data_IF_859983257799
#
_entry.id   IF_859983257799
#
_cell.length_a   1.000
_cell.length_b   1.000
_cell.length_c   1.000
_cell.angle_alpha   90.00
_cell.angle_beta   90.00
_cell.angle_gamma   90.00
#
_symmetry.space_group_name_H-M   'P 1'
#
loop_
_entity.id
_entity.type
_entity.pdbx_description
1 polymer ?
#
# COMPACT_ATOMS: atom_id res chain seq x y z
N UNK A 1 2.88 -21.84 9.72
CA UNK A 1 4.24 -21.14 8.63
C UNK A 1 4.40 -22.37 8.42
N UNK A 2 5.00 -22.78 7.37
CA UNK A 2 5.57 -24.01 7.00
C UNK A 2 6.50 -24.34 7.55
N UNK A 3 7.33 -25.72 7.88
CA UNK A 3 8.69 -25.63 8.53
C UNK A 3 9.89 -25.40 8.03
N UNK A 4 10.38 -25.64 6.75
CA UNK A 4 10.91 -24.87 5.99
C UNK A 4 11.09 -23.06 5.90
N UNK A 5 10.08 -22.31 5.83
CA UNK A 5 10.41 -20.72 6.00
C UNK A 5 10.79 -20.70 7.40
N UNK A 6 10.21 -21.16 8.46
CA UNK A 6 10.73 -21.08 9.60
C UNK A 6 12.04 -21.49 9.71
N UNK A 7 12.61 -22.59 8.96
CA UNK A 7 13.77 -22.79 9.43
C UNK A 7 15.09 -21.82 8.45
N UNK A 8 14.49 -21.44 7.76
CA UNK A 8 14.75 -20.28 6.58
C UNK A 8 15.39 -18.84 7.69
N UNK A 9 13.75 -18.72 8.07
CA UNK A 9 13.92 -17.20 8.88
C UNK A 9 14.98 -17.50 10.32
N UNK A 10 14.95 -18.45 10.78
CA UNK A 10 15.73 -19.13 11.70
C UNK A 10 17.22 -18.89 11.67
N UNK A 11 17.47 -19.16 9.90
CA UNK A 11 18.82 -18.93 10.03
C UNK A 11 19.29 -17.85 9.83
N UNK A 12 18.72 -17.02 9.86
CA UNK A 12 19.18 -14.89 9.48
C UNK A 12 19.48 -14.36 10.64
N UNK A 13 20.88 -13.80 10.34
CA UNK A 13 21.19 -12.80 11.39
C UNK A 13 21.27 -11.45 11.16
N UNK A 14 20.53 -11.27 12.15
CA UNK A 14 20.45 -9.52 12.06
C UNK A 14 21.55 -8.49 12.03
N UNK A 15 21.38 -7.71 11.07
CA UNK A 15 22.82 -6.56 10.48
C UNK A 15 22.50 -5.83 11.76
N UNK A 16 21.70 -5.55 12.33
CA UNK A 16 21.78 -4.59 13.69
C UNK A 16 20.66 -4.99 14.98
N UNK A 17 20.95 -4.37 16.08
CA UNK A 17 19.96 -4.65 16.60
C UNK A 17 18.43 -3.72 16.87
N UNK A 18 18.56 -3.00 15.66
CA UNK A 18 16.80 -2.40 15.46
C UNK A 18 16.55 -3.16 14.14
N UNK A 19 16.84 -4.23 13.93
CA UNK A 19 16.58 -5.45 12.51
C UNK A 19 15.75 -5.93 12.73
N UNK A 20 14.27 -5.53 12.44
CA UNK A 20 12.75 -6.37 12.48
C UNK A 20 12.74 -7.35 11.49
N UNK A 21 13.36 -7.46 10.69
CA UNK A 21 13.31 -8.52 9.46
C UNK A 21 12.69 -9.88 9.70
N UNK A 22 13.03 -10.64 11.03
CA UNK A 22 12.31 -11.54 10.92
C UNK A 22 10.99 -11.50 11.53
N UNK A 23 10.79 -10.60 12.31
CA UNK A 23 9.96 -9.87 12.62
C UNK A 23 8.94 -9.61 12.22
N UNK A 24 8.90 -9.04 11.01
CA UNK A 24 8.55 -8.00 9.78
C UNK A 24 7.32 -9.10 8.87
N UNK A 25 8.36 -10.35 8.66
CA UNK A 25 8.34 -11.63 7.87
C UNK A 25 7.21 -12.48 8.03
N UNK A 26 7.37 -12.26 9.80
CA UNK A 26 6.55 -13.57 10.54
C UNK A 26 5.04 -13.06 10.65
N UNK A 27 4.89 -11.90 10.87
CA UNK A 27 4.01 -11.27 11.33
C UNK A 27 2.90 -10.65 9.75
N UNK A 28 3.91 -10.34 8.77
CA UNK A 28 3.24 -10.38 7.14
C UNK A 28 2.50 -11.70 6.44
N UNK A 29 3.54 -13.07 7.08
CA UNK A 29 3.25 -14.02 6.95
C UNK A 29 1.49 -14.89 7.93
N UNK A 30 1.81 -14.49 8.79
CA UNK A 30 0.67 -14.72 9.80
C UNK A 30 -0.76 -13.71 9.47
N UNK A 31 -0.63 -12.74 8.71
CA UNK A 31 -1.82 -11.66 8.54
C UNK A 31 -2.22 -11.84 7.19
N UNK A 32 -1.60 -12.10 5.67
CA UNK A 32 -1.66 -12.45 4.48
C UNK A 32 -2.89 -13.32 4.41
N UNK A 33 -3.79 -13.38 2.99
CA UNK A 33 -4.40 -13.57 2.77
C UNK A 33 -3.99 -14.96 2.49
N UNK A 34 -4.87 -16.35 2.35
CA UNK A 34 -3.86 -17.56 1.95
C UNK A 34 -2.79 -17.56 0.72
N UNK A 35 -3.73 -16.69 -0.06
CA UNK A 35 -2.80 -16.51 -1.76
C UNK A 35 -1.64 -16.21 -1.32
N UNK A 36 -1.62 -14.75 -0.89
CA UNK A 36 -0.52 -14.52 -0.33
C UNK A 36 0.61 -14.94 0.42
N UNK A 37 0.29 -15.76 1.55
CA UNK A 37 0.80 -16.90 2.35
C UNK A 37 1.65 -18.12 1.34
N UNK A 38 1.24 -18.14 0.81
CA UNK A 38 1.92 -19.39 -0.38
C UNK A 38 2.79 -18.45 -1.07
N UNK A 39 2.97 -17.30 -1.97
CA UNK A 39 4.12 -16.12 -2.42
C UNK A 39 4.96 -16.33 -1.83
N UNK A 40 4.51 -15.20 -0.42
CA UNK A 40 5.43 -15.10 0.38
C UNK A 40 6.32 -16.35 0.92
N UNK A 41 6.03 -17.08 1.14
CA UNK A 41 6.69 -18.61 2.06
C UNK A 41 7.35 -19.19 0.33
N UNK A 42 6.81 -19.04 -0.26
CA UNK A 42 7.97 -18.91 -1.78
C UNK A 42 9.19 -18.15 -1.66
N UNK A 43 8.89 -16.89 -1.94
CA UNK A 43 9.58 -15.53 -1.73
C UNK A 43 10.69 -15.52 -0.40
N UNK A 44 10.24 -16.16 0.82
CA UNK A 44 11.28 -16.41 2.07
C UNK A 44 12.41 -17.35 1.63
N UNK A 45 11.87 -18.73 1.16
CA UNK A 45 12.33 -19.82 0.87
C UNK A 45 13.46 -19.62 -0.56
N UNK A 46 13.21 -18.81 -1.13
CA UNK A 46 14.12 -18.34 -2.29
C UNK A 46 15.07 -17.65 -1.64
N UNK A 47 14.82 -16.41 -0.90
CA UNK A 47 15.63 -15.47 -0.76
C UNK A 47 16.98 -16.41 0.51
N UNK A 48 16.33 -17.30 0.85
CA UNK A 48 17.31 -18.25 1.76
C UNK A 48 18.12 -17.50 2.62
N UNK A 49 19.20 -17.74 3.50
CA UNK A 49 20.23 -17.24 4.26
C UNK A 49 20.89 -15.70 3.72
N UNK A 50 21.16 -15.57 4.39
CA UNK A 50 21.84 -14.05 4.06
C UNK A 50 20.76 -12.66 3.83
N UNK A 51 21.80 -11.49 3.19
CA UNK A 51 20.92 -10.05 3.05
C UNK A 51 19.90 -10.43 2.56
N UNK A 52 19.66 -11.23 1.21
CA UNK A 52 18.10 -10.91 0.94
C UNK A 52 16.77 -11.12 1.35
N UNK A 53 16.74 -11.74 2.54
CA UNK A 53 15.84 -11.93 3.73
C UNK A 53 15.38 -10.33 3.87
N UNK A 54 16.56 -9.50 4.19
CA UNK A 54 16.49 -8.28 4.27
C UNK A 54 15.53 -7.42 3.49
N UNK A 55 16.24 -7.52 1.88
CA UNK A 55 15.82 -7.12 1.10
C UNK A 55 14.63 -7.03 0.46
N UNK A 56 14.00 -8.41 1.12
CA UNK A 56 12.29 -8.97 0.93
C UNK A 56 11.67 -8.34 1.70
N UNK A 57 12.36 -8.05 2.88
CA UNK A 57 11.21 -7.38 4.13
C UNK A 57 11.29 -5.96 3.60
N UNK A 58 12.16 -5.12 3.16
CA UNK A 58 12.41 -3.53 2.66
C UNK A 58 11.58 -3.84 1.49
N UNK A 59 11.38 -4.77 0.62
CA UNK A 59 10.58 -4.76 -0.89
C UNK A 59 9.11 -4.49 -0.24
N UNK A 60 8.68 -5.34 1.05
CA UNK A 60 7.14 -5.61 1.58
C UNK A 60 7.15 -4.21 2.34
N UNK A 61 8.16 -3.55 3.23
CA UNK A 61 7.57 -2.02 3.42
C UNK A 61 7.34 -0.88 1.97
N UNK A 62 8.59 -1.17 1.14
CA UNK A 62 8.18 0.08 0.42
C UNK A 62 7.61 -0.18 -0.54
N UNK A 63 6.77 -1.56 -1.01
CA UNK A 63 6.01 -1.30 -2.31
C UNK A 63 4.54 -1.88 -1.72
N UNK A 64 4.37 -2.23 -0.69
CA UNK A 64 3.11 -2.09 0.02
C UNK A 64 2.88 -1.89 0.59
N UNK A 65 3.37 -1.41 2.10
CA UNK A 65 2.97 -0.75 3.61
C UNK A 65 2.87 0.61 2.90
N UNK A 66 4.28 1.08 2.36
CA UNK A 66 4.07 2.85 2.63
C UNK A 66 3.11 3.15 1.61
N UNK A 67 2.92 2.45 -0.16
CA UNK A 67 2.15 3.40 -0.71
C UNK A 67 0.36 3.08 0.18
N UNK A 68 0.23 2.06 0.46
CA UNK A 68 -1.32 1.64 1.09
C UNK A 68 -1.31 3.05 2.47
N UNK A 69 -0.28 3.46 3.23
CA UNK A 69 -0.38 4.19 4.25
C UNK A 69 -0.42 5.91 3.35
N UNK A 70 0.41 5.95 2.65
CA UNK A 70 0.18 7.26 1.62
C UNK A 70 -1.05 7.18 1.24
N UNK A 71 -1.52 6.92 0.59
CA UNK A 71 -2.77 6.75 0.37
C UNK A 71 -3.76 7.12 0.86
N UNK A 72 -3.95 6.26 1.75
CA UNK A 72 -4.63 6.15 3.15
C UNK A 72 -4.60 7.68 3.81
N UNK A 73 -3.77 8.25 3.74
CA UNK A 73 -3.09 9.93 4.33
C UNK A 73 -3.49 10.83 3.45
N UNK A 74 -3.64 10.43 2.28
CA UNK A 74 -4.05 11.63 1.05
C UNK A 74 -5.47 12.33 1.38
N UNK A 75 -6.25 13.07 2.01
CA UNK A 75 -7.30 13.75 1.90
C UNK A 75 -7.31 13.53 0.42
N UNK A 76 -8.50 12.76 -0.51
CA UNK A 76 -9.39 13.23 -1.30
C UNK A 76 -10.11 14.61 -1.54
N UNK A 77 -9.49 15.82 -2.03
CA UNK A 77 -10.11 16.92 -2.43
C UNK A 77 -10.89 16.25 -3.34
N UNK A 78 -12.65 15.97 -2.72
CA UNK A 78 -13.32 16.23 -3.87
C UNK A 78 -13.40 17.65 -4.39
N UNK A 79 -13.05 17.63 -5.68
CA UNK A 79 -13.21 19.33 -6.14
C UNK A 79 -14.64 19.64 -5.95
N UNK A 80 -14.20 20.70 -4.75
CA UNK A 80 -15.05 21.68 -4.42
C UNK A 80 -15.65 22.45 -5.65
N UNK A 81 -17.03 22.06 -6.33
CA UNK A 81 -17.64 23.06 -7.12
C UNK A 81 -17.91 24.66 -6.47
N UNK A 82 -16.70 25.38 -6.95
CA UNK A 82 -16.40 26.16 -6.43
C UNK A 82 -15.53 27.54 -7.25
N UNK A 83 -16.52 27.99 -7.95
CA UNK A 83 -15.99 29.03 -8.84
C UNK A 83 -14.75 30.12 -8.69
N UNK A 84 -13.22 29.75 -9.61
CA UNK A 84 -12.99 30.94 -10.00
C UNK A 84 -11.44 30.96 -9.32
N UNK A 85 -10.71 30.84 -10.07
CA UNK A 85 -9.38 31.27 -10.57
C UNK A 85 -8.55 31.02 -11.02
N UNK A 86 -8.06 31.92 -11.99
CA UNK A 86 -7.44 31.60 -13.52
C UNK A 86 -6.89 30.65 -14.53
N UNK A 87 -7.31 30.93 -15.70
CA UNK A 87 -7.30 30.06 -16.83
C UNK A 87 -5.78 29.45 -17.48
N UNK A 88 -5.01 30.29 -17.08
CA UNK A 88 -3.77 29.68 -17.77
C UNK A 88 -2.95 28.19 -16.49
N UNK A 89 -3.42 28.34 -15.40
CA UNK A 89 -2.99 27.15 -14.27
C UNK A 89 -3.84 25.59 -14.60
N UNK A 90 -5.16 25.73 -14.98
CA UNK A 90 -5.50 24.64 -15.31
C UNK A 90 -5.19 23.91 -16.47
N UNK A 91 -4.72 24.41 -17.66
CA UNK A 91 -4.32 23.87 -18.77
C UNK A 91 -3.13 22.58 -18.38
N UNK A 92 -2.24 23.06 -17.04
CA UNK A 92 -0.98 22.42 -16.91
C UNK A 92 -1.81 21.17 -15.87
N UNK A 93 -2.51 21.39 -15.52
CA UNK A 93 -3.13 20.91 -14.12
C UNK A 93 -4.02 19.48 -15.11
N UNK A 94 -4.64 20.21 -15.85
CA UNK A 94 -5.34 18.92 -17.15
C UNK A 94 -4.63 18.11 -17.53
N UNK A 95 -3.07 18.41 -18.22
CA UNK A 95 -2.59 17.53 -19.20
C UNK A 95 -1.65 16.69 -17.95
N UNK A 96 -1.39 16.84 -16.53
CA UNK A 96 -0.92 16.64 -15.76
C UNK A 96 -1.88 15.66 -15.12
N UNK A 97 -3.18 15.51 -15.28
CA UNK A 97 -4.04 14.48 -14.79
C UNK A 97 -4.19 13.91 -16.09
N UNK A 98 -4.35 13.99 -17.40
CA UNK A 98 -4.33 13.28 -18.29
C UNK A 98 -3.33 12.43 -18.37
N UNK A 99 -1.93 13.10 -18.21
CA UNK A 99 -1.19 11.95 -18.14
C UNK A 99 -0.88 10.62 -17.09
N UNK A 100 -0.97 11.48 -15.93
CA UNK A 100 -1.84 10.23 -14.92
C UNK A 100 -3.06 9.48 -14.57
N UNK A 101 -4.10 10.38 -15.59
CA UNK A 101 -5.03 8.82 -16.13
C UNK A 101 -4.31 7.54 -16.84
N UNK A 102 -3.50 8.13 -17.90
CA UNK A 102 -3.44 7.61 -19.24
C UNK A 102 -2.71 6.78 -18.07
N UNK A 103 -1.49 7.04 -17.15
CA UNK A 103 -0.44 6.02 -16.61
C UNK A 103 -1.27 4.33 -15.57
N UNK A 104 -2.32 5.61 -14.53
CA UNK A 104 -3.31 4.85 -14.38
C UNK A 104 -4.04 3.77 -15.10
N UNK A 105 -4.62 4.22 -16.30
CA UNK A 105 -5.32 2.84 -17.47
C UNK A 105 -4.01 2.03 -17.72
N UNK A 106 -3.06 2.57 -18.15
CA UNK A 106 -2.21 1.03 -18.36
C UNK A 106 -1.70 0.54 -16.94
N UNK A 107 -1.84 0.78 -15.70
CA UNK A 107 -1.02 -0.16 -14.96
C UNK A 107 -2.61 -0.97 -14.19
N UNK A 108 -3.71 -0.24 -14.63
CA UNK A 108 -5.26 -1.21 -14.72
C UNK A 108 -5.38 -2.30 -15.46
N UNK A 109 -4.53 -1.56 -16.69
CA UNK A 109 -4.97 -2.78 -18.02
C UNK A 109 -3.43 -3.72 -18.10
N UNK A 110 -2.39 -3.79 -16.89
CA UNK A 110 -1.10 -4.48 -17.08
C UNK A 110 -1.53 -5.54 -15.89
N UNK A 111 -2.29 -4.98 -14.60
CA UNK A 111 -2.98 -5.45 -13.92
C UNK A 111 -4.23 -6.66 -13.90
N UNK A 112 -4.95 -6.18 -15.16
CA UNK A 112 -5.97 -7.11 -15.27
C UNK A 112 -5.36 -8.12 -16.48
N UNK A 113 -4.35 -8.01 -17.41
CA UNK A 113 -3.30 -8.92 -18.16
C UNK A 113 -3.05 -10.23 -17.34
N UNK A 114 -2.05 -9.41 -16.09
CA UNK A 114 -1.54 -10.49 -15.77
C UNK A 114 -2.32 -11.46 -14.44
N UNK A 115 -3.79 -11.20 -14.29
CA UNK A 115 -3.90 -11.78 -13.21
C UNK A 115 -5.39 -12.41 -14.30
N UNK A 116 -5.20 -12.57 -15.53
CA UNK A 116 -5.87 -13.63 -16.50
C UNK A 116 -7.57 -12.90 -16.55
N UNK A 117 -7.81 -11.48 -16.49
CA UNK A 117 -8.61 -10.74 -16.47
C UNK A 117 -8.94 -10.98 -14.78
N UNK A 118 -8.97 -11.02 -14.13
CA UNK A 118 -9.77 -11.54 -12.92
C UNK A 118 -9.58 -10.69 -11.72
N UNK A 119 -8.80 -9.67 -12.05
CA UNK A 119 -8.68 -8.43 -11.17
C UNK A 119 -9.89 -8.09 -10.80
N UNK A 120 -10.18 -7.84 -9.66
CA UNK A 120 -11.17 -7.17 -9.02
C UNK A 120 -11.41 -5.41 -9.37
N UNK A 121 -12.19 -5.06 -10.72
CA UNK A 121 -12.09 -4.17 -10.74
C UNK A 121 -11.96 -2.96 -9.41
N UNK A 122 -11.19 -2.61 -9.09
CA UNK A 122 -11.22 -1.92 -7.40
C UNK A 122 -12.02 -0.47 -7.61
N UNK A 123 -12.00 0.06 -8.81
CA UNK A 123 -12.88 1.80 -8.97
C UNK A 123 -14.05 0.85 -9.83
N UNK A 124 -14.57 -0.11 -9.06
CA UNK A 124 -16.34 -0.31 -9.23
C UNK A 124 -16.76 -0.08 -8.40
N UNK A 125 -18.25 0.57 -8.85
CA UNK A 125 -19.26 0.76 -7.81
C UNK A 125 -19.37 0.02 -6.37
N UNK A 126 -19.40 -1.68 -7.19
CA UNK A 126 -19.55 -2.45 -6.64
C UNK A 126 -18.21 -2.50 -5.17
N UNK A 127 -17.70 -2.10 -4.89
CA UNK A 127 -16.86 -1.78 -3.99
C UNK A 127 -16.68 -1.13 -3.44
N UNK A 128 -17.68 0.10 -3.13
CA UNK A 128 -17.78 1.58 -2.45
C UNK A 128 -18.67 0.86 -1.20
N UNK A 129 -18.32 1.13 -0.15
CA UNK A 129 -19.27 1.43 1.05
C UNK A 129 -19.05 2.39 2.09
N UNK A 130 -20.42 3.49 2.33
CA UNK A 130 -20.73 4.87 2.88
C UNK A 130 -20.07 4.78 4.23
N UNK A 131 -19.91 5.14 4.64
CA UNK A 131 -18.70 5.40 6.38
C UNK A 131 -19.33 7.30 6.87
N UNK A 132 -19.39 7.14 8.01
CA UNK A 132 -19.77 8.37 8.36
C UNK A 132 -17.91 9.13 8.48
N UNK A 133 -17.95 10.31 8.42
CA UNK A 133 -16.78 10.87 7.66
C UNK A 133 -15.83 10.63 8.94
N UNK A 134 -15.80 10.56 10.47
CA UNK A 134 -15.06 10.47 11.44
C UNK A 134 -14.47 8.90 11.46
N UNK A 135 -15.73 7.80 10.63
CA UNK A 135 -15.46 6.26 11.13
C UNK A 135 -14.55 5.88 9.55
N UNK A 136 -14.68 6.43 8.57
CA UNK A 136 -14.14 6.81 6.92
C UNK A 136 -12.56 7.17 7.59
N UNK A 137 -12.41 8.25 8.17
CA UNK A 137 -10.89 9.11 8.26
C UNK A 137 -10.10 7.78 9.55
N UNK A 138 -10.85 7.04 10.02
CA UNK A 138 -10.19 5.47 11.07
C UNK A 138 -10.15 4.60 10.15
N UNK A 139 -10.92 4.27 9.41
CA UNK A 139 -10.83 3.09 8.34
C UNK A 139 -9.36 3.28 7.14
N UNK A 140 -9.00 4.55 6.78
CA UNK A 140 -8.12 5.02 5.99
C UNK A 140 -6.69 5.30 6.18
N UNK A 141 -6.91 5.45 7.74
CA UNK A 141 -6.02 5.15 8.37
C UNK A 141 -5.38 4.02 8.97
N UNK A 142 -5.96 3.22 8.72
CA UNK A 142 -5.97 1.64 9.64
C UNK A 142 -6.24 1.32 10.64
N UNK A 143 -6.07 2.42 11.39
CA UNK A 143 -6.84 2.64 12.68
C UNK A 143 -8.03 1.72 13.92
N UNK A 144 -9.06 1.76 12.30
CA UNK A 144 -9.99 0.80 12.30
C UNK A 144 -10.27 -0.74 11.17
N UNK A 145 -10.27 -1.71 10.78
CA UNK A 145 -10.59 -2.50 10.25
C UNK A 145 -11.99 -3.54 10.54
N UNK A 146 -11.98 -4.27 9.35
CA UNK A 146 -13.67 -4.96 9.21
C UNK A 146 -12.94 -6.66 9.15
N UNK A 147 -13.09 -7.12 10.40
CA UNK A 147 -12.57 -8.68 10.52
C UNK A 147 -13.77 -9.54 10.20
N UNK A 148 -13.55 -10.08 8.93
CA UNK A 148 -14.40 -11.31 8.43
C UNK A 148 -14.71 -12.49 9.73
N UNK A 149 -16.37 -12.06 10.21
CA UNK A 149 -16.86 -13.86 10.83
C UNK A 149 -16.66 -15.17 10.62
N UNK A 150 -16.29 -15.73 11.24
CA UNK A 150 -16.07 -17.04 10.44
C UNK A 150 -17.34 -18.15 10.21
N UNK A 151 -18.51 -17.26 10.92
CA UNK A 151 -20.19 -18.00 11.12
C UNK A 151 -21.30 -17.59 10.00
N UNK A 152 -20.63 -16.04 9.90
CA UNK A 152 -22.07 -15.65 8.95
C UNK A 152 -20.96 -15.08 7.77
N UNK A 153 -21.67 -15.06 6.11
CA UNK A 153 -21.50 -14.12 5.27
C UNK A 153 -21.78 -13.03 5.43
N UNK A 154 -20.97 -11.76 4.95
CA UNK A 154 -20.96 -10.27 4.83
C UNK A 154 -21.62 -9.96 6.63
N UNK A 155 -21.16 -10.45 7.66
CA UNK A 155 -20.57 -10.39 8.98
C UNK A 155 -19.17 -9.79 8.95
N UNK A 156 -18.94 -8.92 9.29
CA UNK A 156 -17.50 -8.83 10.25
C UNK A 156 -18.08 -8.09 11.64
N UNK A 157 -16.62 -8.61 12.04
CA UNK A 157 -15.98 -8.15 13.59
C UNK A 157 -15.47 -6.32 13.46
N UNK A 158 -15.84 -5.33 13.81
CA UNK A 158 -14.84 -4.32 13.82
C UNK A 158 -13.58 -4.36 15.08
N UNK A 159 -12.70 -4.29 14.31
CA UNK A 159 -11.10 -4.25 14.77
C UNK A 159 -10.73 -2.76 15.11
N UNK A 160 -10.46 -2.75 16.39
CA UNK A 160 -9.75 -1.08 16.48
C UNK A 160 -8.30 -1.14 16.89
N UNK A 161 -7.48 -0.56 16.30
CA UNK A 161 -6.22 -0.12 16.51
C UNK A 161 -5.60 0.75 17.36
N UNK A 162 -4.38 0.88 18.03
CA UNK A 162 -4.07 1.75 18.68
C UNK A 162 -3.95 3.09 17.31
N UNK A 163 -4.03 4.34 18.02
CA UNK A 163 -4.31 5.36 17.61
C UNK A 163 -6.08 5.84 16.91
N UNK A 164 -6.48 4.55 17.13
CA UNK A 164 -8.16 5.04 17.16
C UNK A 164 -8.43 5.91 18.40
N UNK A 165 -9.62 7.27 17.68
CA UNK A 165 -9.74 8.17 17.98
C UNK A 165 -10.95 7.90 19.50
N UNK A 166 -10.95 7.68 20.43
CA UNK A 166 -11.51 7.57 22.12
C UNK A 166 -13.01 8.18 21.67
N UNK A 167 -13.10 9.37 21.01
CA UNK A 167 -14.47 10.02 20.72
C UNK A 167 -15.35 9.37 20.04
N UNK A 168 -14.93 8.63 19.28
CA UNK A 168 -15.60 8.17 17.67
C UNK A 168 -16.01 6.49 18.52
N UNK A 169 -15.63 6.33 19.57
CA UNK A 169 -16.30 5.05 20.27
C UNK A 169 -17.82 4.20 20.36
N UNK A 170 -18.36 5.65 20.69
CA UNK A 170 -19.81 5.69 21.22
C UNK A 170 -20.46 5.43 19.46
N UNK A 171 -19.89 5.71 18.20
CA UNK A 171 -20.62 5.44 17.04
C UNK A 171 -20.20 4.23 16.49
N UNK A 172 -19.53 2.71 17.58
CA UNK A 172 -19.25 1.71 16.95
C UNK A 172 -20.33 0.61 17.52
N UNK A 173 -20.92 -0.24 17.04
CA UNK A 173 -21.75 -1.34 17.71
C UNK A 173 -20.99 -1.58 18.74
N UNK A 174 -22.07 -1.85 20.11
CA UNK A 174 -22.19 -2.29 21.00
C UNK A 174 -21.09 -3.63 21.26
N UNK A 175 -22.05 -4.56 19.84
CA UNK A 175 -21.37 -5.96 19.78
C UNK A 175 -20.52 -5.72 19.15
N UNK A 176 -19.81 -4.92 18.94
CA UNK A 176 -18.18 -5.25 17.86
C UNK A 176 -18.58 -5.63 16.62
N UNK A 177 -19.93 -5.85 16.25
CA UNK A 177 -19.88 -6.90 15.13
C UNK A 177 -21.22 -6.62 13.96
N UNK A 178 -20.63 -5.67 12.97
CA UNK A 178 -22.00 -5.51 11.71
C UNK A 178 -22.13 -6.71 10.98
N UNK A 179 -23.20 -6.38 10.22
CA UNK A 179 -24.15 -7.37 9.07
C UNK A 179 -23.44 -6.22 8.11
N UNK A 180 -23.50 -6.39 6.99
CA UNK A 180 -23.56 -5.81 5.92
C UNK A 180 -24.90 -6.63 4.75
N UNK A 181 -25.86 -5.35 4.37
CA UNK A 181 -27.15 -5.74 3.85
C UNK A 181 -27.29 -4.83 2.57
N UNK A 182 -27.62 -5.38 1.34
CA UNK A 182 -27.90 -4.30 0.31
C UNK A 182 -29.64 -4.19 0.30
N UNK A 183 -29.74 -2.90 0.59
CA UNK A 183 -31.19 -2.62 0.72
C UNK A 183 -32.00 -2.51 -0.64
N UNK A 184 -31.29 -2.63 -2.10
CA UNK A 184 -31.95 -2.50 -2.86
C UNK A 184 -30.87 -3.64 -4.20
N UNK A 185 -30.57 -4.42 -3.68
CA UNK A 185 -30.05 -5.26 -4.50
C UNK A 185 -28.49 -4.71 -4.94
N UNK A 186 -28.14 -3.65 -4.47
CA UNK A 186 -27.04 -2.67 -4.72
C UNK A 186 -25.86 -3.82 -4.58
N UNK A 187 -24.49 -3.68 -4.94
CA UNK A 187 -23.45 -4.69 -4.69
C UNK A 187 -22.83 -4.30 -3.29
N UNK A 188 -22.71 -5.79 -2.60
CA UNK A 188 -21.91 -4.88 -1.45
C UNK A 188 -20.52 -4.66 -1.46
N UNK A 189 -19.92 -3.85 -0.63
CA UNK A 189 -18.23 -4.19 -0.43
C UNK A 189 -17.74 -5.18 -0.48
N UNK A 190 -16.63 -5.77 -1.56
CA UNK A 190 -15.89 -6.72 -1.47
C UNK A 190 -15.30 -7.35 -0.55
N UNK A 191 -15.80 -8.69 -0.10
CA UNK A 191 -15.26 -9.05 1.17
C UNK A 191 -13.59 -9.45 1.05
N UNK A 192 -13.24 -9.73 -0.13
CA UNK A 192 -11.55 -9.81 -0.41
C UNK A 192 -10.72 -8.75 -0.33
N UNK A 193 -11.51 -7.48 -0.58
CA UNK A 193 -11.10 -6.11 -0.17
C UNK A 193 -10.60 -6.03 1.15
N UNK A 194 -11.61 -6.02 1.95
CA UNK A 194 -11.94 -5.82 3.19
C UNK A 194 -11.30 -6.88 3.90
N UNK A 195 -10.84 -8.25 3.14
CA UNK A 195 -9.71 -9.11 4.28
C UNK A 195 -8.31 -8.66 3.91
N UNK A 196 -8.17 -7.74 2.69
CA UNK A 196 -6.94 -7.24 2.38
C UNK A 196 -6.45 -5.76 3.21
N UNK A 197 -7.81 -4.98 3.25
CA UNK A 197 -7.03 -3.93 4.46
C UNK A 197 -7.30 -4.41 5.78
N UNK A 198 -7.81 -5.37 6.08
CA UNK A 198 -7.82 -5.65 7.72
C UNK A 198 -6.40 -6.69 7.76
N UNK A 199 -6.21 -7.41 6.64
CA UNK A 199 -4.50 -8.25 6.98
C UNK A 199 -3.27 -6.79 6.63
N UNK A 200 -3.80 -5.62 6.15
CA UNK A 200 -2.82 -4.65 5.72
C UNK A 200 -2.87 -3.97 7.28
N UNK A 201 -3.93 -3.73 7.82
CA UNK A 201 -3.66 -3.28 8.83
C UNK A 201 -3.36 -4.14 10.20
N UNK A 202 -3.38 -5.10 10.49
CA UNK A 202 -2.62 -5.99 11.58
C UNK A 202 -1.50 -6.28 11.52
N UNK A 203 -0.83 -6.28 10.15
CA UNK A 203 0.85 -5.98 9.77
C UNK A 203 1.32 -4.73 10.64
N UNK A 204 0.71 -3.35 9.85
CA UNK A 204 0.97 -2.33 10.05
C UNK A 204 1.44 -1.80 11.38
N UNK A 205 0.15 -2.60 12.49
CA UNK A 205 0.33 -2.43 13.82
C UNK A 205 0.97 -3.54 14.57
N UNK A 206 1.22 -5.13 13.96
CA UNK A 206 2.46 -5.85 14.52
C UNK A 206 3.53 -5.95 14.84
N UNK A 207 3.63 -5.05 13.15
CA UNK A 207 5.21 -4.60 13.17
C UNK A 207 5.77 -3.46 13.24
N UNK A 208 4.79 -2.94 13.85
CA UNK A 208 5.03 -1.20 14.41
C UNK A 208 5.23 -0.04 13.28
N UNK A 209 5.93 -0.63 11.94
CA UNK A 209 5.79 -0.21 10.47
C UNK A 209 4.37 1.09 10.35
N UNK A 210 3.47 0.93 10.81
CA UNK A 210 2.17 1.84 10.54
C UNK A 210 2.98 3.34 11.46
N UNK A 211 3.45 3.03 12.72
CA UNK A 211 3.82 4.28 13.49
C UNK A 211 5.20 4.67 12.69
N UNK A 212 6.13 4.32 12.22
CA UNK A 212 7.15 4.31 11.49
C UNK A 212 6.99 5.28 10.46
N UNK A 213 6.06 4.84 9.37
CA UNK A 213 5.35 5.41 8.12
C UNK A 213 5.22 6.64 8.55
N UNK A 214 4.14 6.46 9.62
CA UNK A 214 3.26 8.08 9.98
C UNK A 214 4.28 9.23 10.70
N UNK A 215 5.19 8.93 11.29
CA UNK A 215 6.59 9.45 11.91
C UNK A 215 6.95 10.33 10.52
N UNK A 216 7.70 9.74 9.51
CA UNK A 216 8.03 10.11 8.48
C UNK A 216 7.54 10.81 7.67
N UNK A 217 6.29 10.36 7.33
CA UNK A 217 4.91 11.71 7.14
C UNK A 217 4.87 12.44 7.58
N UNK A 218 4.77 12.55 9.11
CA UNK A 218 4.53 14.13 9.81
C UNK A 218 5.89 14.37 10.02
N UNK A 219 7.30 14.04 10.07
CA UNK A 219 8.51 14.85 9.37
C UNK A 219 8.16 15.60 8.33
N UNK A 220 8.18 15.17 7.11
CA UNK A 220 7.66 15.31 5.53
C UNK A 220 7.05 16.81 5.65
N UNK A 221 5.78 16.52 6.33
CA UNK A 221 4.92 17.96 6.38
C UNK A 221 5.59 18.94 6.89
N UNK A 222 6.04 18.48 8.34
CA UNK A 222 6.80 20.05 9.26
C UNK A 222 8.19 20.39 8.55
N UNK A 223 8.82 19.18 7.34
CA UNK A 223 9.94 19.77 6.64
C UNK A 223 9.47 20.52 5.09
N UNK A 224 8.35 21.27 4.75
CA UNK A 224 7.60 22.28 3.42
C UNK A 224 8.90 23.45 4.09
N UNK A 225 9.99 23.69 5.20
CA UNK A 225 11.24 24.22 5.10
C UNK A 225 12.02 23.23 5.27
N UNK A 226 13.02 23.31 4.49
CA UNK A 226 14.36 22.43 4.21
C UNK A 226 14.90 22.83 5.69
N UNK A 227 15.30 21.47 6.26
CA UNK A 227 16.65 21.49 7.38
C UNK A 227 17.51 21.53 7.11
N UNK A 228 17.70 22.79 6.91
CA UNK A 228 19.48 23.73 6.87
C UNK A 228 20.96 22.73 7.11
N UNK A 229 20.38 21.44 7.51
CA UNK A 229 21.37 20.74 8.04
C UNK A 229 21.79 19.74 7.23
N UNK A 230 21.13 19.09 6.12
CA UNK A 230 21.70 18.01 5.10
C UNK A 230 21.55 16.51 5.88
N UNK A 231 20.65 16.30 6.99
CA UNK A 231 20.76 15.15 7.42
C UNK A 231 19.13 15.05 6.64
N UNK A 232 18.64 14.54 6.00
CA UNK A 232 17.59 14.42 5.07
C UNK A 232 17.61 13.15 4.70
N UNK A 233 17.06 11.84 5.13
CA UNK A 233 17.27 10.71 4.54
C UNK A 233 16.15 10.53 3.14
N UNK A 234 17.10 10.94 1.95
CA UNK A 234 16.46 10.85 0.63
C UNK A 234 15.73 9.84 0.48
N UNK A 235 16.77 8.65 0.72
CA UNK A 235 16.08 7.28 0.68
C UNK A 235 14.79 6.90 1.24
N UNK A 236 14.70 7.16 2.35
CA UNK A 236 13.47 6.84 3.01
C UNK A 236 11.98 8.35 2.72
N UNK A 237 12.52 9.58 2.43
CA UNK A 237 11.36 10.19 1.69
C UNK A 237 11.11 9.61 0.28
N UNK A 238 11.81 9.71 -0.67
CA UNK A 238 11.51 8.49 -2.07
C UNK A 238 10.68 7.51 -1.56
N UNK A 239 10.56 6.70 -0.86
CA UNK A 239 10.00 5.67 -0.09
C UNK A 239 9.04 5.82 0.28
N UNK A 240 8.57 7.01 0.60
CA UNK A 240 7.07 7.72 1.04
C UNK A 240 6.74 8.40 -0.16
N UNK A 241 6.92 8.69 -1.14
CA UNK A 241 6.43 9.62 -2.45
C UNK A 241 6.13 8.86 -3.84
N UNK A 242 5.14 9.34 -4.50
CA UNK A 242 4.82 8.64 -5.91
C UNK A 242 6.44 8.49 -6.63
N UNK A 243 7.21 9.26 -6.30
CA UNK A 243 8.26 8.88 -7.09
C UNK A 243 9.09 7.58 -6.80
N UNK A 244 8.90 6.84 -5.69
CA UNK A 244 9.39 5.45 -6.08
C UNK A 244 8.45 4.75 -6.94
N UNK A 245 7.14 4.59 -7.31
CA UNK A 245 6.52 3.93 -8.31
C UNK A 245 6.98 4.21 -9.60
N UNK A 246 7.83 5.34 -10.46
CA UNK A 246 8.10 5.53 -11.41
C UNK A 246 9.04 4.06 -11.60
N UNK A 247 8.57 3.52 -12.96
CA UNK A 247 9.50 2.08 -12.85
C UNK A 247 10.81 2.66 -13.44
N UNK A 248 11.95 1.92 -13.01
CA UNK A 248 13.17 2.18 -13.57
C UNK A 248 13.03 1.84 -15.09
N UNK A 249 12.42 3.19 -15.81
CA UNK A 249 13.49 3.14 -17.14
C UNK A 249 14.92 2.57 -17.67
N UNK A 250 15.13 1.61 -17.89
CA UNK A 250 16.36 1.21 -17.87
C UNK A 250 16.40 1.82 -19.53
N UNK A 251 17.45 3.14 -18.95
CA UNK A 251 17.85 3.57 -20.34
C UNK A 251 19.36 3.34 -19.90
N UNK A 252 20.05 2.29 -20.92
CA UNK A 252 21.70 2.50 -21.09
C UNK A 252 21.96 2.32 -22.53
N UNK A 253 22.69 3.89 -22.80
CA UNK A 253 22.67 3.76 -24.18
C UNK A 253 24.01 3.12 -24.98
N UNK A 254 24.03 3.50 -26.14
CA UNK A 254 25.37 3.24 -26.79
C UNK A 254 25.89 2.25 -26.73
N UNK A 255 26.30 1.43 -27.92
CA UNK A 255 27.42 0.89 -28.49
C UNK A 255 27.99 1.75 -29.97
N UNK A 256 28.86 2.62 -29.80
CA UNK A 256 29.18 2.82 -31.11
C UNK A 256 28.79 1.84 -32.59
N UNK A 257 28.53 3.05 -33.81
CA UNK A 257 28.96 3.26 -34.64
C UNK A 257 29.76 3.37 -35.42
N UNK A 258 30.80 1.88 -35.44
CA UNK A 258 32.19 1.94 -36.63
C UNK A 258 32.03 2.05 -37.90
N UNK A 259 32.41 3.61 -38.32
CA UNK A 259 32.43 3.64 -39.69
C UNK A 259 32.93 2.48 -40.23
N UNK A 260 32.39 2.26 -41.62
CA UNK A 260 32.68 1.34 -42.79
C UNK A 260 32.54 1.83 -43.93
N UNK A 261 32.47 3.04 -44.66
CA UNK A 261 32.21 3.52 -45.80
C UNK A 261 33.72 4.12 -46.21
N UNK A 262 34.85 2.63 -46.77
CA UNK A 262 35.29 2.87 -47.93
C UNK A 262 35.58 1.47 -48.95
N UNK A 263 35.04 1.25 -50.27
CA UNK A 263 35.53 -0.07 -50.84
C UNK A 263 34.68 -0.83 -50.55
N UNK A 264 33.86 -0.50 -52.22
CA UNK A 264 33.29 -1.41 -53.13
C UNK A 264 32.64 -0.77 -54.43
N UNK A 265 33.05 -0.22 -55.30
CA UNK A 265 33.05 -0.06 -56.57
C UNK A 265 32.72 1.72 -57.35
#
# INVERSE_FOLDING_TARGET
MPGEVRATLNSYVPLDADDETVKLLQETFRYLPSGGRVNLAEDIIQAGAGNKLHQLAQSIVSGLLNPMMVAGTKKVEIPRLGVEESIEHLASMKAEHESMMRVQQQLQEDALHRDGNKCVDINSMVNVMTLSLPIHAQFRRFSLALEQTTDTINQYRVKTFRGFATAHRAELPASATISMTAHDGSPLASPILLQVHCAIANILHATGEGAKIARVLRDYDATVGFASKGSTNISQLLSVTKLALVPHVRRFDGTGSTDDWDNRR
#
